data_IF_781925337372
#
_entry.id   IF_781925337372
#
_cell.length_a   1.000
_cell.length_b   1.000
_cell.length_c   1.000
_cell.angle_alpha   90.00
_cell.angle_beta   90.00
_cell.angle_gamma   90.00
#
_symmetry.space_group_name_H-M   'P 1'
#
loop_
_entity.id
_entity.type
_entity.pdbx_description
1 polymer ?
#
# COMPACT_ATOMS: atom_id res chain seq x y z
N UNK A 1 -6.29 17.79 2.24
CA UNK A 1 -6.23 16.93 3.10
C UNK A 1 -4.77 17.05 3.56
N UNK A 2 -3.69 16.95 2.96
CA UNK A 2 -2.12 16.94 3.03
C UNK A 2 -1.92 18.25 3.78
N UNK A 3 -2.15 19.63 3.15
CA UNK A 3 -2.22 20.67 4.14
C UNK A 3 -2.90 20.61 5.37
N UNK A 4 -3.61 20.08 5.48
CA UNK A 4 -4.58 19.92 6.83
C UNK A 4 -3.85 19.51 8.03
N UNK A 5 -3.79 18.23 7.55
CA UNK A 5 -2.53 17.26 8.31
C UNK A 5 -1.49 18.32 9.22
N UNK A 6 -0.65 18.90 7.98
CA UNK A 6 0.71 19.43 8.36
C UNK A 6 0.12 20.71 9.42
N UNK A 7 -1.17 21.50 9.11
CA UNK A 7 -1.63 22.86 9.87
C UNK A 7 -2.10 22.24 11.34
N UNK A 8 -2.29 20.83 11.34
CA UNK A 8 -3.14 20.01 12.66
C UNK A 8 -1.86 19.23 13.29
N UNK A 9 -0.72 18.41 12.66
CA UNK A 9 -0.08 17.67 13.56
C UNK A 9 1.11 18.34 13.64
N UNK A 10 2.09 19.31 12.63
CA UNK A 10 3.12 19.95 12.62
C UNK A 10 3.74 18.79 11.54
N UNK A 11 5.31 18.80 11.61
CA UNK A 11 5.82 17.46 11.35
C UNK A 11 5.64 16.32 11.17
N UNK A 12 5.40 15.85 9.32
CA UNK A 12 4.76 14.38 9.53
C UNK A 12 6.32 13.57 8.86
N UNK A 13 6.48 12.39 9.99
CA UNK A 13 7.40 11.81 9.72
C UNK A 13 6.89 10.84 8.95
N UNK A 14 6.14 9.72 9.63
CA UNK A 14 5.40 8.60 9.07
C UNK A 14 4.14 8.44 8.51
N UNK A 15 4.18 8.58 6.90
CA UNK A 15 2.71 8.41 5.54
C UNK A 15 2.44 6.87 5.50
N UNK A 16 1.45 6.76 5.98
CA UNK A 16 1.11 5.27 5.55
C UNK A 16 -0.15 5.52 4.49
N UNK A 17 -0.19 4.94 3.59
CA UNK A 17 -0.95 4.71 2.41
C UNK A 17 -1.63 3.37 2.75
N UNK A 18 -2.66 3.44 3.28
CA UNK A 18 -3.61 2.15 3.51
C UNK A 18 -4.69 2.22 3.01
N UNK A 19 -5.13 3.64 2.74
CA UNK A 19 -7.04 3.61 1.53
C UNK A 19 -6.85 2.92 0.56
N UNK A 20 -8.07 1.93 0.34
CA UNK A 20 -7.74 1.02 -0.93
C UNK A 20 -9.24 1.06 -1.26
N UNK A 21 -9.46 -0.02 -2.47
CA UNK A 21 -10.90 -0.12 -2.97
C UNK A 21 -10.39 -1.35 -3.73
N UNK A 22 -11.44 -2.67 -3.48
CA UNK A 22 -11.22 -3.98 -4.20
C UNK A 22 -12.48 -4.07 -4.84
N UNK A 23 -12.65 -3.64 -6.36
CA UNK A 23 -13.92 -4.07 -7.08
C UNK A 23 -13.51 -5.28 -7.13
N UNK A 24 -14.21 -6.80 -7.49
CA UNK A 24 -14.22 -7.85 -7.67
C UNK A 24 -15.48 -7.98 -8.92
N UNK A 25 -15.22 -7.58 -10.17
CA UNK A 25 -15.84 -7.61 -11.48
C UNK A 25 -15.22 -8.15 -12.73
N UNK A 26 -15.62 -8.62 -13.34
CA UNK A 26 -15.17 -9.45 -14.80
C UNK A 26 -14.60 -8.09 -15.50
N UNK A 27 -13.37 -7.45 -16.41
CA UNK A 27 -13.24 -6.88 -16.96
C UNK A 27 -14.01 -6.37 -18.06
N UNK A 28 -14.56 -7.06 -18.52
CA UNK A 28 -15.69 -6.85 -19.54
C UNK A 28 -16.83 -6.36 -19.32
N UNK A 29 -17.53 -6.49 -17.94
CA UNK A 29 -18.47 -6.00 -17.06
C UNK A 29 -17.83 -4.36 -16.45
N UNK A 30 -16.22 -4.21 -16.54
CA UNK A 30 -15.51 -3.24 -15.92
C UNK A 30 -16.54 -1.80 -16.66
N UNK A 31 -17.29 -1.22 -15.72
CA UNK A 31 -16.90 0.29 -16.12
C UNK A 31 -15.58 1.34 -16.41
N UNK A 32 -15.67 2.14 -16.79
CA UNK A 32 -14.56 3.21 -16.95
C UNK A 32 -14.29 3.76 -15.74
N UNK A 33 -15.76 4.52 -15.10
CA UNK A 33 -15.91 5.07 -13.91
C UNK A 33 -15.28 4.16 -12.53
N UNK A 34 -15.77 2.78 -12.86
CA UNK A 34 -14.89 1.49 -11.71
C UNK A 34 -13.50 2.01 -11.75
N UNK A 35 -13.06 1.58 -13.23
CA UNK A 35 -11.58 1.51 -13.47
C UNK A 35 -10.70 3.10 -12.71
N UNK A 36 -11.56 4.17 -13.32
CA UNK A 36 -10.94 5.65 -12.49
C UNK A 36 -11.12 5.70 -11.20
N UNK A 37 -11.90 5.16 -10.38
CA UNK A 37 -12.38 4.96 -8.92
C UNK A 37 -11.21 4.37 -8.39
N UNK A 38 -10.98 2.83 -9.25
CA UNK A 38 -9.74 2.64 -8.31
C UNK A 38 -8.48 2.55 -8.49
N UNK A 39 -8.16 3.98 -9.66
CA UNK A 39 -6.71 3.98 -9.79
C UNK A 39 -6.47 5.29 -8.97
N UNK A 40 -7.44 6.27 -8.72
CA UNK A 40 -7.42 7.01 -8.01
C UNK A 40 -7.36 7.16 -6.80
N UNK A 41 -7.75 5.85 -6.29
CA UNK A 41 -7.96 6.04 -4.46
C UNK A 41 -6.32 5.03 -4.47
N UNK A 42 -6.31 3.74 -5.37
CA UNK A 42 -5.27 2.87 -5.20
C UNK A 42 -3.21 3.39 -5.59
N UNK A 43 -4.02 4.50 -6.71
CA UNK A 43 -2.56 4.73 -7.14
C UNK A 43 -2.29 6.28 -7.16
N UNK A 44 -3.53 7.12 -7.63
CA UNK A 44 -3.33 8.22 -7.93
C UNK A 44 -3.30 9.38 -6.15
N UNK A 45 -4.04 8.45 -5.21
CA UNK A 45 -3.65 9.39 -3.55
C UNK A 45 -2.77 8.96 -3.13
N UNK A 46 -2.00 8.13 -3.15
CA UNK A 46 -0.72 7.64 -2.60
C UNK A 46 0.04 8.53 -3.22
N UNK A 47 0.47 8.89 -4.55
CA UNK A 47 1.15 9.33 -5.75
C UNK A 47 1.32 10.62 -4.82
N UNK A 48 -0.27 11.69 -4.96
CA UNK A 48 -0.12 12.78 -4.18
C UNK A 48 0.15 13.21 -2.88
N UNK A 49 -0.06 12.37 -2.34
CA UNK A 49 0.39 12.28 -0.53
C UNK A 49 2.34 12.00 -0.66
N UNK A 50 2.66 11.06 -0.97
CA UNK A 50 3.97 10.80 -1.31
C UNK A 50 4.74 12.35 -1.89
N UNK A 51 4.26 12.41 -3.12
CA UNK A 51 5.42 13.90 -3.43
C UNK A 51 5.13 15.07 -2.88
N UNK A 52 3.80 15.02 -1.70
CA UNK A 52 3.40 16.16 -0.73
C UNK A 52 4.44 16.01 0.41
N UNK A 53 5.09 15.19 0.96
CA UNK A 53 5.81 15.17 2.03
C UNK A 53 7.44 14.86 1.70
N UNK A 54 7.37 13.90 0.68
CA UNK A 54 8.82 13.27 0.58
C UNK A 54 9.67 15.11 0.25
N UNK A 55 9.28 15.84 0.04
CA UNK A 55 10.43 17.43 0.14
C UNK A 55 11.04 18.02 1.45
N UNK A 56 9.46 17.48 2.00
CA UNK A 56 10.10 18.21 3.82
C UNK A 56 10.91 17.05 4.24
N UNK A 57 10.62 15.89 4.17
CA UNK A 57 11.33 14.51 4.55
C UNK A 57 12.79 14.56 3.79
N UNK A 58 12.89 14.87 2.33
CA UNK A 58 14.54 14.81 2.38
C UNK A 58 15.24 15.94 2.66
N UNK A 59 14.41 17.05 2.93
CA UNK A 59 15.62 18.23 3.68
C UNK A 59 16.09 17.93 4.79
N UNK A 60 14.97 17.43 5.90
CA UNK A 60 15.98 16.83 6.92
C UNK A 60 16.49 15.60 7.17
N UNK A 61 16.75 15.26 5.83
CA UNK A 61 16.86 13.60 5.75
C UNK A 61 16.73 12.58 6.22
N UNK A 62 15.43 12.61 7.10
CA UNK A 62 14.39 11.32 7.75
C UNK A 62 12.69 11.46 7.19
N UNK A 63 12.43 10.50 6.93
CA UNK A 63 10.96 9.97 6.81
C UNK A 63 11.16 8.80 6.35
N UNK A 64 9.50 8.43 6.26
CA UNK A 64 8.98 6.57 6.26
C UNK A 64 7.87 6.93 5.63
N UNK A 65 7.86 6.62 3.94
CA UNK A 65 6.56 6.39 3.30
C UNK A 65 6.36 4.70 3.66
N UNK A 66 5.18 4.19 3.94
CA UNK A 66 4.95 2.55 3.38
C UNK A 66 3.42 3.31 2.70
N UNK A 67 3.27 2.44 1.64
CA UNK A 67 2.56 1.97 0.54
C UNK A 67 1.95 0.12 1.12
N UNK A 68 0.92 0.53 1.16
CA UNK A 68 -0.06 -1.00 1.82
C UNK A 68 -0.32 -1.54 -0.17
N UNK A 69 0.37 -1.83 0.37
CA UNK A 69 0.15 -2.88 -1.62
C UNK A 69 -0.72 -4.33 -1.29
N UNK A 70 -0.50 -5.24 -1.77
CA UNK A 70 -0.79 -6.44 -1.96
C UNK A 70 -0.57 -7.94 -2.77
N UNK A 71 -0.54 -8.53 -2.21
CA UNK A 71 -0.13 -10.25 -3.17
C UNK A 71 -0.59 -9.91 -4.52
N UNK A 72 -1.90 -9.04 -4.88
CA UNK A 72 -2.09 -9.21 -6.27
C UNK A 72 -1.23 -8.13 -6.94
N UNK A 73 -0.09 -7.62 -5.77
CA UNK A 73 0.71 -6.34 -7.02
C UNK A 73 1.96 -7.65 -7.93
N UNK A 74 1.58 -8.96 -7.29
CA UNK A 74 2.80 -9.93 -8.02
C UNK A 74 2.12 -10.90 -8.99
N UNK A 75 1.24 -10.80 -9.49
CA UNK A 75 0.02 -11.80 -9.96
C UNK A 75 -1.02 -11.38 -10.82
N UNK A 76 -2.01 -11.91 -10.90
CA UNK A 76 -3.16 -11.57 -11.60
C UNK A 76 -4.55 -12.73 -11.42
N UNK A 77 -5.65 -12.16 -10.98
CA UNK A 77 -6.23 -12.69 -10.18
C UNK A 77 -7.79 -12.71 -11.37
N UNK A 78 -8.76 -13.96 -11.57
CA UNK A 78 -10.14 -13.19 -12.46
C UNK A 78 -11.02 -12.56 -11.45
N UNK A 79 -11.52 -12.07 -12.09
CA UNK A 79 -12.65 -11.04 -11.43
C UNK A 79 -11.89 -9.82 -10.88
N UNK A 80 -10.49 -9.52 -10.79
CA UNK A 80 -9.80 -8.84 -10.13
C UNK A 80 -9.15 -7.73 -11.04
N UNK A 81 -9.06 -7.82 -12.10
CA UNK A 81 -8.13 -7.10 -12.92
C UNK A 81 -7.72 -5.65 -12.75
N UNK A 82 -8.61 -4.88 -12.74
CA UNK A 82 -8.34 -3.45 -12.45
C UNK A 82 -7.59 -3.29 -11.02
N UNK A 83 -8.07 -4.05 -9.94
CA UNK A 83 -7.45 -4.12 -8.86
C UNK A 83 -6.38 -4.61 -8.97
N UNK A 84 -5.50 -5.85 -9.93
CA UNK A 84 -3.95 -6.17 -10.02
C UNK A 84 -3.43 -5.12 -10.49
N UNK A 85 -4.12 -4.64 -11.83
CA UNK A 85 -3.81 -3.67 -12.10
C UNK A 85 -3.31 -1.90 -11.66
N UNK A 86 -4.01 -1.72 -10.45
CA UNK A 86 -3.65 -0.92 -9.58
C UNK A 86 -2.87 -1.07 -8.29
N UNK A 87 -2.63 -2.21 -8.51
CA UNK A 87 -1.37 -2.76 -7.10
C UNK A 87 0.00 -2.97 -7.84
N UNK A 88 0.09 -3.63 -9.35
CA UNK A 88 1.43 -3.56 -9.79
C UNK A 88 1.66 -1.83 -10.01
N UNK A 89 0.73 -1.02 -10.36
CA UNK A 89 1.03 0.66 -10.57
C UNK A 89 1.57 1.51 -9.31
N UNK A 90 1.15 0.62 -7.98
CA UNK A 90 1.57 1.25 -7.12
C UNK A 90 2.65 0.71 -6.53
N UNK A 91 2.91 -0.66 -6.49
CA UNK A 91 4.53 -1.51 -6.58
C UNK A 91 5.73 -0.33 -7.42
N UNK A 92 5.02 -0.59 -8.33
CA UNK A 92 5.92 0.28 -9.81
C UNK A 92 6.49 1.91 -9.03
N UNK A 93 5.37 2.50 -8.64
CA UNK A 93 5.59 3.88 -8.33
C UNK A 93 6.33 3.42 -6.32
N UNK A 94 6.24 2.84 -5.85
CA UNK A 94 6.92 2.56 -4.65
C UNK A 94 8.45 2.53 -4.77
N UNK A 95 8.63 1.05 -5.87
CA UNK A 95 10.00 1.42 -6.58
C UNK A 95 10.61 2.45 -6.63
N UNK A 96 9.81 3.16 -7.85
CA UNK A 96 10.64 4.66 -8.15
C UNK A 96 10.84 5.16 -6.87
N UNK A 97 9.82 5.75 -6.03
CA UNK A 97 9.48 6.61 -5.04
C UNK A 97 11.50 5.83 -4.16
N UNK A 98 11.58 4.59 -3.93
CA UNK A 98 12.42 4.31 -3.09
C UNK A 98 14.03 4.50 -3.67
N UNK A 99 14.24 3.88 -4.77
CA UNK A 99 15.09 4.63 -5.64
C UNK A 99 15.64 6.15 -5.52
N UNK A 100 14.30 7.17 -5.70
CA UNK A 100 14.45 8.56 -5.56
C UNK A 100 15.04 9.04 -4.34
N UNK A 101 14.86 8.39 -3.40
CA UNK A 101 14.79 8.63 -1.62
C UNK A 101 16.11 8.07 -1.01
N UNK A 102 16.55 6.96 -1.54
CA UNK A 102 16.96 5.99 -0.35
C UNK A 102 18.44 6.79 -0.06
N UNK A 103 18.98 7.96 -0.68
CA UNK A 103 20.48 8.44 -0.77
C UNK A 103 20.12 9.85 0.35
N UNK A 104 18.84 10.30 0.82
CA UNK A 104 18.15 11.40 1.42
C UNK A 104 17.58 11.23 2.59
N UNK A 105 17.84 9.98 2.76
CA UNK A 105 17.65 9.52 4.05
C UNK A 105 15.90 9.25 4.57
N UNK A 106 15.49 9.21 3.60
CA UNK A 106 14.09 8.41 3.71
C UNK A 106 14.00 6.97 3.27
N UNK A 107 13.12 6.56 3.73
CA UNK A 107 12.90 4.71 3.74
C UNK A 107 11.40 5.37 3.24
N UNK A 108 11.49 4.43 2.11
CA UNK A 108 10.01 3.77 1.12
C UNK A 108 9.82 1.99 1.32
N UNK A 109 8.82 1.55 1.66
CA UNK A 109 8.30 0.61 1.26
C UNK A 109 7.04 -0.06 0.59
N UNK A 110 7.28 -1.04 0.41
CA UNK A 110 6.09 -1.84 -0.28
C UNK A 110 5.58 -3.01 0.57
N UNK A 111 4.60 -2.40 1.22
CA UNK A 111 4.30 -3.59 2.25
C UNK A 111 3.22 -4.20 1.82
N UNK A 112 3.13 -5.79 1.14
CA UNK A 112 1.99 -6.28 0.12
C UNK A 112 1.41 -7.61 1.10
N UNK A 113 0.53 -7.52 1.77
CA UNK A 113 -0.12 -8.59 2.66
C UNK A 113 -1.08 -9.30 1.70
N UNK A 114 -1.31 -10.71 1.94
CA UNK A 114 -2.52 -11.44 1.31
C UNK A 114 -3.84 -11.16 2.01
N UNK A 115 -4.45 -12.34 2.04
CA UNK A 115 -6.02 -11.55 2.82
C UNK A 115 -6.02 -11.53 3.81
N UNK A 116 -6.80 -10.47 4.35
CA UNK A 116 -7.07 -9.64 5.63
C UNK A 116 -7.91 -9.96 6.22
N UNK A 117 -8.37 -10.69 7.60
CA UNK A 117 -9.59 -10.38 8.13
C UNK A 117 -10.19 -9.16 7.87
N UNK A 118 -10.91 -8.38 7.07
CA UNK A 118 -11.53 -6.96 6.97
C UNK A 118 -12.78 -6.97 6.44
N UNK A 119 -13.48 -5.78 6.26
CA UNK A 119 -14.61 -6.15 5.77
C UNK A 119 -14.91 -6.12 4.07
N UNK A 120 -13.51 -5.60 3.74
CA UNK A 120 -13.14 -5.54 2.05
C UNK A 120 -12.05 -7.19 2.12
N UNK A 121 -12.00 -8.16 2.75
CA UNK A 121 -11.33 -8.99 2.44
C UNK A 121 -12.07 -10.00 2.48
N UNK A 122 -13.31 -9.83 3.27
CA UNK A 122 -14.94 -11.01 3.03
C UNK A 122 -15.55 -10.66 2.15
N UNK A 123 -15.35 -9.56 1.24
CA UNK A 123 -15.95 -9.49 0.16
C UNK A 123 -15.83 -10.11 -1.05
N UNK A 124 -14.81 -11.30 -1.02
CA UNK A 124 -14.03 -12.75 -1.59
C UNK A 124 -14.66 -13.79 -1.25
N UNK A 125 -16.02 -14.05 -2.00
CA UNK A 125 -17.07 -15.07 -1.46
C UNK A 125 -15.70 -16.54 -1.69
N UNK A 126 -14.64 -16.54 -2.76
CA UNK A 126 -14.14 -17.56 -3.43
C UNK A 126 -13.15 -17.91 -2.72
N UNK A 127 -12.79 -17.78 -1.07
CA UNK A 127 -11.91 -17.73 -0.54
C UNK A 127 -12.13 -18.49 1.09
N UNK A 128 -11.84 -19.27 1.26
CA UNK A 128 -11.72 -19.81 2.90
C UNK A 128 -11.23 -18.37 3.97
N UNK A 129 -12.67 -17.71 4.62
CA UNK A 129 -12.19 -16.84 5.20
C UNK A 129 -11.71 -17.04 6.17
N UNK A 130 -11.79 -18.37 6.91
CA UNK A 130 -11.04 -18.96 8.09
C UNK A 130 -8.94 -18.59 8.12
N UNK A 131 -9.13 -19.02 6.88
CA UNK A 131 -7.17 -18.58 7.08
C UNK A 131 -6.62 -17.43 6.72
N UNK A 132 -7.37 -16.66 6.64
CA UNK A 132 -7.27 -14.81 6.75
C UNK A 132 -6.11 -14.28 7.92
N UNK A 133 -5.61 -13.19 7.85
CA UNK A 133 -4.53 -12.55 8.17
C UNK A 133 -5.33 -12.01 9.33
N UNK A 134 -4.80 -12.06 10.64
CA UNK A 134 -5.32 -10.99 11.61
C UNK A 134 -4.89 -9.35 10.89
N UNK A 135 -5.35 -8.86 11.11
CA UNK A 135 -5.26 -7.13 10.78
C UNK A 135 -4.71 -6.38 11.56
N UNK A 136 -4.75 -7.04 13.16
CA UNK A 136 -3.86 -6.61 14.15
C UNK A 136 -2.37 -6.94 14.22
N UNK A 137 -2.05 -8.12 14.08
CA UNK A 137 -0.71 -8.89 13.57
C UNK A 137 -0.27 -8.03 12.25
N UNK A 138 -0.71 -7.84 11.34
CA UNK A 138 -0.18 -7.38 10.22
C UNK A 138 0.15 -5.89 10.35
N UNK A 139 -0.77 -4.72 11.59
CA UNK A 139 -0.17 -3.88 11.33
C UNK A 139 0.47 -3.56 12.20
N UNK A 140 1.03 -4.78 13.54
CA UNK A 140 2.19 -4.70 14.22
C UNK A 140 3.39 -4.80 13.84
N UNK A 141 3.16 -5.51 12.29
CA UNK A 141 4.29 -6.40 11.76
C UNK A 141 4.87 -5.01 10.62
N UNK A 142 4.08 -4.07 10.55
CA UNK A 142 3.94 -2.83 9.58
C UNK A 142 4.29 -1.65 10.14
N UNK A 143 4.45 -1.08 11.41
CA UNK A 143 4.92 -0.64 12.64
C UNK A 143 6.25 -1.05 12.94
N UNK A 144 6.63 -2.46 12.80
CA UNK A 144 7.90 -3.04 13.32
C UNK A 144 9.11 -2.29 12.39
N UNK A 145 8.12 -2.59 11.12
CA UNK A 145 9.16 -2.44 9.91
C UNK A 145 9.57 -0.82 9.57
N UNK A 146 8.51 -0.04 9.85
CA UNK A 146 8.75 1.67 10.21
C UNK A 146 9.58 2.09 10.96
N UNK A 147 9.42 1.28 12.34
CA UNK A 147 10.25 2.23 13.57
C UNK A 147 11.68 1.37 13.79
N UNK A 148 11.93 0.35 13.11
CA UNK A 148 12.87 0.07 13.19
C UNK A 148 14.24 0.40 12.07
N UNK A 149 15.16 1.63 13.42
CA UNK A 149 16.46 2.10 12.66
C UNK A 149 17.71 1.84 12.66
N UNK A 150 17.79 1.09 12.04
CA UNK A 150 18.94 0.48 11.84
C UNK A 150 19.64 0.49 10.19
N UNK A 151 20.67 -0.24 9.61
CA UNK A 151 20.99 0.18 8.42
C UNK A 151 20.48 -1.20 7.14
N UNK A 152 19.70 -2.03 7.86
CA UNK A 152 18.72 -2.58 7.16
C UNK A 152 17.54 -2.12 6.45
N UNK A 153 17.04 -2.28 5.40
CA UNK A 153 15.64 -1.89 4.74
C UNK A 153 15.35 -3.22 4.05
N UNK A 154 14.08 -3.57 4.42
CA UNK A 154 13.51 -4.39 3.12
C UNK A 154 12.44 -3.72 3.00
N UNK A 155 12.81 -3.21 1.40
CA UNK A 155 11.81 -2.31 0.59
C UNK A 155 10.73 -2.71 0.37
N UNK A 156 10.70 -4.22 0.17
CA UNK A 156 9.58 -4.82 -0.32
C UNK A 156 8.81 -6.02 0.42
N UNK A 157 7.95 -5.70 1.11
CA UNK A 157 7.64 -6.47 2.04
C UNK A 157 6.64 -8.04 1.53
N UNK A 158 6.41 -8.82 1.59
CA UNK A 158 5.25 -9.34 1.45
C UNK A 158 4.57 -10.48 2.40
N UNK A 159 3.70 -10.35 3.34
CA UNK A 159 3.02 -11.20 3.58
C UNK A 159 2.19 -12.46 3.78
N UNK A 160 2.24 -13.29 3.99
CA UNK A 160 1.21 -14.59 3.75
C UNK A 160 0.36 -15.60 4.28
N UNK A 161 -0.63 -15.60 4.49
CA UNK A 161 -1.16 -17.07 5.23
C UNK A 161 -0.45 -17.74 5.15
N UNK A 162 -0.30 -18.96 6.12
CA UNK A 162 0.40 -20.33 6.38
C UNK A 162 -0.42 -21.44 5.79
N UNK A 163 -1.66 -21.18 5.98
CA UNK A 163 -2.71 -22.01 4.83
C UNK A 163 -3.21 -21.18 3.74
N UNK A 164 -3.19 -21.76 2.65
CA UNK A 164 -4.59 -21.13 2.16
C UNK A 164 -5.38 -22.35 1.40
N UNK A 165 -6.51 -22.22 1.51
CA UNK A 165 -7.51 -23.38 1.44
C UNK A 165 -8.59 -22.84 0.33
#
# INVERSE_FOLDING_TARGET
ACQAATEKLGMIDIVVNCAGVFPLQNIAETTLQQYDRCMNINVRAPFIISKYFMTEMKSRRWGRILNVGSSSAYGGSADAGIYCTSKHALLGLTRSLYQELRNDGVRVYSFSPGSIRTPMGLTDHRQDHSTFLDPKEVAEYAVFIMTHDNELIAEEIRVNRIEVR
#
